data_IF_263579257410
#
_entry.id   IF_263579257410
#
_cell.length_a   1.000
_cell.length_b   1.000
_cell.length_c   1.000
_cell.angle_alpha   90.00
_cell.angle_beta   90.00
_cell.angle_gamma   90.00
#
_symmetry.space_group_name_H-M   'P 1'
#
loop_
_entity.id
_entity.type
_entity.pdbx_description
1 polymer ?
#
# COMPACT_ATOMS: atom_id res chain seq x y z
N UNK A 1 9.26 -10.87 -30.09
CA UNK A 1 8.75 -11.68 -29.57
C UNK A 1 7.17 -11.54 -29.98
N UNK A 2 6.58 -13.25 -30.94
CA UNK A 2 5.93 -12.94 -31.26
C UNK A 2 4.62 -13.90 -30.86
N UNK A 3 3.21 -13.21 -30.94
CA UNK A 3 2.00 -13.85 -30.30
C UNK A 3 0.91 -13.78 -31.22
N UNK A 4 -0.07 -14.54 -30.83
CA UNK A 4 -1.35 -14.32 -31.22
C UNK A 4 -2.39 -13.99 -29.94
N UNK A 5 -2.95 -13.28 -30.40
CA UNK A 5 -4.06 -12.25 -29.79
C UNK A 5 -5.55 -12.16 -30.38
N UNK A 6 -6.61 -12.70 -29.63
CA UNK A 6 -7.98 -12.65 -30.62
C UNK A 6 -7.90 -12.87 -32.03
N UNK A 7 -6.80 -13.85 -32.37
CA UNK A 7 -6.97 -14.61 -33.68
C UNK A 7 -5.83 -13.36 -34.63
N UNK A 8 -5.07 -12.37 -34.30
CA UNK A 8 -4.62 -11.70 -34.78
C UNK A 8 -3.46 -12.31 -34.26
N UNK A 9 -2.00 -11.84 -35.24
CA UNK A 9 -0.36 -12.08 -35.45
C UNK A 9 -0.27 -10.78 -34.98
N UNK A 10 1.09 -10.67 -33.71
CA UNK A 10 1.30 -9.16 -33.36
C UNK A 10 2.97 -9.68 -32.54
N UNK A 11 3.24 -8.89 -33.29
CA UNK A 11 4.90 -9.04 -32.93
C UNK A 11 5.19 -7.87 -31.91
N UNK A 12 5.47 -7.66 -30.70
CA UNK A 12 5.88 -7.21 -29.53
C UNK A 12 7.16 -7.03 -29.11
N UNK A 13 7.84 -5.61 -29.20
CA UNK A 13 9.09 -5.28 -28.81
C UNK A 13 9.18 -4.30 -27.64
N UNK A 14 10.54 -4.86 -26.72
CA UNK A 14 10.27 -4.27 -25.41
C UNK A 14 12.10 -3.50 -25.97
N UNK A 15 12.31 -2.26 -25.77
CA UNK A 15 13.62 -1.52 -25.73
C UNK A 15 13.81 -0.92 -23.98
N UNK A 16 14.52 -1.00 -23.65
CA UNK A 16 15.07 -0.64 -22.41
C UNK A 16 15.60 0.38 -22.69
N UNK A 17 15.37 1.55 -22.53
CA UNK A 17 15.93 3.07 -22.45
C UNK A 17 17.56 3.21 -21.53
N UNK A 18 18.29 3.86 -22.06
CA UNK A 18 19.59 4.31 -21.22
C UNK A 18 19.25 5.46 -20.64
N UNK A 19 19.82 5.74 -19.36
CA UNK A 19 19.31 7.28 -18.74
C UNK A 19 19.82 8.62 -19.34
N UNK A 20 20.67 8.33 -20.42
CA UNK A 20 21.16 9.59 -21.43
C UNK A 20 20.20 9.93 -22.25
N UNK A 21 19.17 8.79 -23.23
CA UNK A 21 18.19 8.89 -23.27
C UNK A 21 16.64 9.60 -22.43
N UNK A 22 16.59 10.02 -21.58
CA UNK A 22 15.49 10.13 -20.76
C UNK A 22 15.26 11.72 -20.53
N UNK A 23 14.82 12.35 -21.26
CA UNK A 23 13.81 14.44 -20.43
C UNK A 23 13.99 14.16 -18.85
N UNK A 24 14.62 15.37 -19.30
CA UNK A 24 15.57 16.00 -17.78
C UNK A 24 14.21 15.35 -16.29
N UNK A 25 12.93 15.49 -16.52
CA UNK A 25 11.71 14.83 -15.82
C UNK A 25 12.15 13.65 -15.23
N UNK A 26 12.23 12.83 -16.10
CA UNK A 26 12.17 11.46 -16.38
C UNK A 26 13.85 10.66 -15.37
N UNK A 27 14.76 11.59 -15.90
CA UNK A 27 15.84 11.70 -15.87
C UNK A 27 16.49 11.84 -13.96
N UNK A 28 15.48 12.74 -13.90
CA UNK A 28 15.74 13.10 -12.34
C UNK A 28 14.93 12.02 -11.53
N UNK A 29 13.88 11.14 -11.75
CA UNK A 29 12.96 10.46 -11.24
C UNK A 29 14.16 9.04 -11.08
N UNK A 30 14.75 8.87 -11.98
CA UNK A 30 15.63 8.05 -12.39
C UNK A 30 16.78 8.11 -11.02
N UNK A 31 17.72 8.76 -11.02
CA UNK A 31 18.83 9.38 -10.25
C UNK A 31 18.14 9.79 -9.01
N UNK A 32 16.93 10.12 -8.63
CA UNK A 32 16.58 10.05 -6.84
C UNK A 32 15.96 8.46 -6.93
N UNK A 33 15.81 7.68 -7.72
CA UNK A 33 15.15 6.42 -7.32
C UNK A 33 16.46 5.30 -6.72
N UNK A 34 17.72 5.82 -7.13
CA UNK A 34 18.87 4.47 -6.64
C UNK A 34 19.03 3.34 -7.42
N UNK A 35 18.96 3.12 -8.60
CA UNK A 35 19.83 2.03 -9.21
C UNK A 35 18.89 0.60 -9.63
N UNK A 36 17.58 0.58 -9.59
CA UNK A 36 16.62 -0.80 -9.86
C UNK A 36 15.44 -0.09 -11.03
N UNK A 37 15.36 1.08 -11.42
CA UNK A 37 14.12 0.81 -12.15
C UNK A 37 14.59 1.28 -12.90
N UNK A 38 13.86 0.94 -14.25
CA UNK A 38 14.42 0.85 -15.93
C UNK A 38 13.35 1.25 -16.44
N UNK A 39 13.58 2.03 -17.64
CA UNK A 39 12.78 2.51 -18.43
C UNK A 39 12.33 1.78 -19.69
N UNK A 40 11.37 1.44 -20.32
CA UNK A 40 11.45 0.24 -21.09
C UNK A 40 10.06 1.29 -22.05
N UNK A 41 10.50 0.88 -23.25
CA UNK A 41 9.30 1.28 -24.41
C UNK A 41 9.15 0.09 -24.59
N UNK A 42 7.74 0.13 -25.12
CA UNK A 42 7.08 -1.58 -25.53
C UNK A 42 6.43 -0.71 -27.13
N UNK A 43 6.48 -1.63 -27.93
CA UNK A 43 6.25 -1.63 -29.11
C UNK A 43 5.45 -2.39 -29.85
N UNK A 44 4.62 -2.45 -30.54
CA UNK A 44 3.93 -3.23 -31.66
C UNK A 44 3.35 -3.41 -32.63
N UNK A 45 3.01 -4.02 -33.58
CA UNK A 45 3.33 -3.75 -35.22
C UNK A 45 1.43 -3.87 -35.32
N UNK A 46 0.62 -3.96 -34.56
CA UNK A 46 -0.91 -3.82 -34.67
C UNK A 46 -1.56 -3.56 -33.32
N UNK A 47 -2.55 -1.73 -34.12
CA UNK A 47 -2.73 -0.24 -33.31
C UNK A 47 -4.22 -0.46 -32.76
N UNK A 48 -4.74 -2.24 -33.53
CA UNK A 48 -6.22 -2.76 -33.16
C UNK A 48 -6.00 -2.98 -31.46
N UNK A 49 -4.47 -3.71 -31.38
CA UNK A 49 -5.10 -4.66 -29.79
C UNK A 49 -4.09 -3.13 -29.05
N UNK A 50 -4.80 -2.94 -27.95
CA UNK A 50 -4.60 -2.35 -26.41
C UNK A 50 -3.26 -3.12 -26.16
N UNK A 51 -1.99 -2.25 -25.01
CA UNK A 51 -1.16 -3.05 -24.16
C UNK A 51 -2.21 -3.35 -23.33
N UNK A 52 -3.29 -2.71 -22.85
CA UNK A 52 -4.04 -3.60 -21.93
C UNK A 52 -3.94 -5.43 -22.06
N UNK A 53 -4.75 -5.53 -23.39
CA UNK A 53 -4.91 -7.09 -23.98
C UNK A 53 -3.49 -7.70 -24.13
N UNK A 54 -2.46 -6.84 -24.55
CA UNK A 54 -1.34 -7.42 -24.43
C UNK A 54 -0.70 -7.95 -23.12
N UNK A 55 -0.65 -7.18 -22.00
CA UNK A 55 -0.76 -7.27 -20.40
C UNK A 55 -1.63 -8.69 -20.78
N UNK A 56 -2.90 -9.00 -20.94
CA UNK A 56 -3.96 -9.65 -20.35
C UNK A 56 -3.65 -11.29 -20.88
N UNK A 57 -2.89 -11.25 -22.36
CA UNK A 57 -2.57 -12.39 -22.82
C UNK A 57 -0.83 -13.11 -22.46
N UNK A 58 0.19 -11.87 -22.54
CA UNK A 58 1.21 -12.25 -22.63
C UNK A 58 1.80 -12.34 -20.98
N UNK A 59 1.41 -11.12 -20.36
CA UNK A 59 1.54 -11.18 -18.80
C UNK A 59 1.34 -12.47 -17.87
N UNK A 60 2.85 -12.38 -16.92
CA UNK A 60 2.30 -13.39 -15.97
C UNK A 60 1.99 -13.12 -14.86
N UNK A 61 1.21 -13.39 -13.38
CA UNK A 61 0.91 -12.67 -12.58
C UNK A 61 1.88 -12.96 -11.89
N UNK A 62 2.83 -11.69 -11.29
CA UNK A 62 3.53 -11.29 -10.35
C UNK A 62 3.65 -12.14 -9.02
N UNK A 63 3.88 -12.73 -8.52
CA UNK A 63 3.92 -13.64 -7.09
C UNK A 63 5.03 -13.58 -6.04
N UNK A 64 4.84 -13.25 -5.13
CA UNK A 64 6.23 -12.66 -4.35
C UNK A 64 7.29 -13.65 -4.50
N UNK A 65 8.62 -12.97 -4.68
CA UNK A 65 10.07 -14.00 -5.02
C UNK A 65 10.22 -15.04 -3.56
N UNK A 66 10.21 -15.13 -2.41
CA UNK A 66 10.09 -15.53 -1.95
C UNK A 66 9.40 -17.17 -1.94
N UNK A 67 8.27 -17.37 -2.72
CA UNK A 67 7.90 -18.50 -2.63
C UNK A 67 8.72 -19.54 -3.84
N UNK A 68 9.48 -18.44 -4.57
CA UNK A 68 10.99 -19.67 -4.90
C UNK A 68 10.35 -20.40 -5.98
N UNK A 69 9.21 -20.18 -6.67
CA UNK A 69 8.78 -21.17 -8.04
C UNK A 69 8.18 -20.07 -8.95
N UNK A 70 7.89 -20.57 -10.13
CA UNK A 70 7.18 -20.32 -11.00
C UNK A 70 5.65 -19.85 -11.18
N UNK A 71 5.05 -18.94 -11.74
CA UNK A 71 3.78 -18.41 -11.30
C UNK A 71 2.79 -19.99 -12.36
N UNK A 72 2.13 -19.77 -11.39
CA UNK A 72 1.08 -21.06 -12.29
C UNK A 72 -0.63 -21.08 -11.68
N UNK A 73 -1.41 -21.51 -13.40
CA UNK A 73 -2.96 -21.27 -13.82
C UNK A 73 -3.47 -20.80 -12.43
N UNK A 74 -3.80 -21.69 -11.63
CA UNK A 74 -3.95 -21.70 -10.17
C UNK A 74 -3.76 -20.36 -9.10
N UNK A 75 -2.92 -19.44 -9.28
CA UNK A 75 -2.24 -18.42 -8.92
C UNK A 75 -3.40 -17.10 -9.50
N UNK A 76 -3.79 -17.22 -10.45
CA UNK A 76 -5.00 -16.46 -11.05
C UNK A 76 -6.41 -16.22 -10.22
N UNK A 77 -6.66 -17.36 -9.40
CA UNK A 77 -7.27 -17.59 -8.59
C UNK A 77 -7.19 -17.24 -7.13
N UNK A 78 -6.27 -18.24 -7.11
CA UNK A 78 -5.74 -18.42 -5.52
C UNK A 78 -4.95 -17.04 -4.48
N UNK A 79 -4.17 -16.63 -5.71
CA UNK A 79 -3.54 -15.07 -5.25
C UNK A 79 -4.45 -13.83 -5.53
N UNK A 80 -5.75 -14.33 -5.17
CA UNK A 80 -6.71 -13.31 -5.23
C UNK A 80 -7.60 -12.60 -4.18
N UNK A 81 -7.74 -11.91 -3.83
CA UNK A 81 -9.14 -11.88 -2.52
C UNK A 81 -10.40 -11.95 -3.20
N UNK A 82 -11.53 -12.23 -2.38
CA UNK A 82 -12.37 -12.48 -2.77
C UNK A 82 -13.28 -11.21 -2.88
N UNK A 83 -12.61 -9.55 -2.75
CA UNK A 83 -12.77 -8.34 -2.82
C UNK A 83 -12.20 -7.49 -3.72
N UNK A 84 -11.57 -8.38 -4.14
CA UNK A 84 -10.61 -7.58 -5.48
C UNK A 84 -11.97 -7.01 -6.72
N UNK A 85 -12.02 -6.10 -6.77
CA UNK A 85 -12.59 -4.75 -7.31
C UNK A 85 -11.55 -4.56 -8.71
N UNK A 86 -10.89 -3.30 -8.47
CA UNK A 86 -10.45 -2.46 -9.31
C UNK A 86 -8.97 -3.02 -9.98
N UNK A 87 -8.23 -3.05 -11.02
CA UNK A 87 -7.15 -3.51 -11.93
C UNK A 87 -5.92 -2.58 -11.77
N UNK A 88 -5.00 -3.09 -11.27
CA UNK A 88 -3.71 -1.54 -11.33
C UNK A 88 -3.05 -1.71 -10.13
N UNK A 89 -3.07 -2.89 -8.96
CA UNK A 89 -1.99 -3.61 -8.10
C UNK A 89 -1.43 -4.48 -8.41
N UNK A 90 0.28 -4.38 -8.68
CA UNK A 90 1.08 -5.69 -8.70
C UNK A 90 1.16 -6.25 -7.89
N UNK A 91 1.06 -6.19 -6.33
CA UNK A 91 0.81 -7.40 -5.04
C UNK A 91 -0.54 -7.75 -4.63
N UNK A 92 -1.20 -8.21 -4.00
CA UNK A 92 -1.90 -8.70 -3.71
C UNK A 92 -2.48 -8.71 -2.04
N UNK A 93 -2.98 -7.78 -1.41
CA UNK A 93 -3.17 -8.06 -0.12
C UNK A 93 -2.99 -9.45 0.95
N UNK A 94 -2.37 -9.89 0.80
CA UNK A 94 -2.16 -11.59 0.92
C UNK A 94 -2.94 -11.61 2.79
N UNK A 95 -3.14 -10.81 3.50
CA UNK A 95 -4.26 -10.62 4.69
C UNK A 95 -5.22 -10.98 4.62
N UNK A 96 -5.95 -10.62 3.40
CA UNK A 96 -7.12 -10.82 2.55
C UNK A 96 -7.60 -11.98 2.14
N UNK A 97 -6.58 -13.06 2.05
CA UNK A 97 -6.47 -14.30 1.04
C UNK A 97 -6.97 -15.46 2.52
N UNK A 98 -7.11 -14.92 3.77
CA UNK A 98 -7.76 -15.91 4.94
C UNK A 98 -9.81 -15.49 4.76
N UNK A 99 -9.90 -14.35 3.95
CA UNK A 99 -11.14 -13.83 4.10
C UNK A 99 -12.04 -15.04 2.87
N UNK A 100 -12.81 -15.43 2.85
CA UNK A 100 -13.87 -16.38 2.14
C UNK A 100 -14.88 -15.51 2.39
N UNK A 101 -16.20 -15.39 1.56
CA UNK A 101 -17.48 -14.96 1.08
C UNK A 101 -18.05 -15.70 2.70
N UNK A 102 -17.79 -16.97 3.10
CA UNK A 102 -18.48 -17.42 4.13
C UNK A 102 -18.05 -16.58 5.55
N UNK A 103 -16.95 -16.13 5.29
CA UNK A 103 -16.12 -15.38 6.83
C UNK A 103 -16.59 -13.94 6.80
N UNK A 104 -17.10 -12.97 5.45
CA UNK A 104 -17.27 -11.98 5.74
C UNK A 104 -19.02 -12.06 5.84
N UNK A 105 -19.92 -12.96 5.11
CA UNK A 105 -21.13 -12.87 5.76
C UNK A 105 -21.35 -13.26 7.01
N UNK A 106 -20.54 -14.24 7.94
CA UNK A 106 -20.28 -14.28 9.30
C UNK A 106 -19.96 -12.73 10.26
N UNK A 107 -19.07 -12.09 9.83
CA UNK A 107 -18.61 -10.62 10.34
C UNK A 107 -19.97 -10.22 10.13
N UNK A 108 -20.77 -10.02 9.16
CA UNK A 108 -21.98 -9.11 9.05
C UNK A 108 -22.86 -9.39 9.86
N UNK A 109 -23.52 -10.86 9.88
CA UNK A 109 -24.46 -11.65 10.91
C UNK A 109 -24.00 -10.91 12.08
N UNK A 110 -22.64 -11.07 12.53
CA UNK A 110 -22.45 -10.59 14.25
C UNK A 110 -22.43 -8.94 14.30
N UNK A 111 -22.86 -8.23 13.23
CA UNK A 111 -22.85 -6.59 13.25
C UNK A 111 -21.76 -6.14 13.36
N UNK A 112 -20.65 -6.36 12.71
CA UNK A 112 -19.29 -5.83 12.77
C UNK A 112 -19.16 -5.15 11.36
N UNK A 113 -18.89 -3.81 10.81
CA UNK A 113 -19.04 -3.10 9.80
C UNK A 113 -18.17 -3.36 9.03
N UNK A 114 -18.09 -3.22 8.02
CA UNK A 114 -16.52 -3.52 6.55
C UNK A 114 -16.46 -2.22 5.84
N UNK A 115 -15.72 -1.76 6.09
CA UNK A 115 -14.84 -0.49 5.21
C UNK A 115 -13.69 -0.94 4.32
N UNK A 116 -13.49 -0.17 3.06
CA UNK A 116 -12.68 -0.75 2.14
C UNK A 116 -11.99 0.51 1.72
N UNK A 117 -10.64 0.45 1.48
CA UNK A 117 -9.30 1.45 1.55
C UNK A 117 -9.25 1.13 -0.56
N UNK A 118 -9.10 1.64 -1.24
CA UNK A 118 -8.07 1.30 -2.22
C UNK A 118 -6.88 1.39 -2.40
N UNK A 119 -5.87 0.47 -2.90
CA UNK A 119 -4.88 0.96 -2.74
C UNK A 119 -4.02 0.30 -3.84
N UNK A 120 -2.95 1.38 -4.65
CA UNK A 120 -2.29 0.71 -5.79
C UNK A 120 -0.63 0.38 -5.34
N UNK A 121 -0.60 -1.07 -4.95
CA UNK A 121 0.78 -1.58 -4.36
C UNK A 121 1.36 -1.76 -5.61
N UNK A 122 2.99 -0.93 -5.94
CA UNK A 122 3.54 -1.83 -6.37
C UNK A 122 4.51 -2.69 -6.17
N UNK A 123 5.37 -3.02 -7.59
CA UNK A 123 6.30 -3.98 -7.03
C UNK A 123 7.52 -3.88 -6.16
N UNK A 124 7.46 -2.49 -5.78
CA UNK A 124 8.36 -2.04 -4.34
C UNK A 124 8.03 -2.79 -2.82
N UNK A 125 7.07 -3.49 -2.81
CA UNK A 125 6.50 -4.59 -1.54
C UNK A 125 7.13 -5.14 -1.53
N UNK A 126 7.70 -6.00 -2.40
CA UNK A 126 8.74 -7.51 -2.31
C UNK A 126 10.04 -7.10 -2.23
N UNK A 127 10.98 -6.10 -2.23
CA UNK A 127 11.86 -5.24 -2.04
C UNK A 127 12.55 -5.58 -0.56
N UNK A 128 13.24 -6.61 -0.15
CA UNK A 128 13.97 -6.39 1.21
C UNK A 128 14.63 -5.33 1.56
N UNK A 129 15.25 -4.94 3.06
CA UNK A 129 15.95 -3.99 3.41
C UNK A 129 17.26 -4.54 3.37
N UNK A 130 18.05 -3.65 2.52
CA UNK A 130 19.49 -3.81 2.33
C UNK A 130 20.53 -3.00 3.02
N UNK A 131 19.96 -1.92 3.46
CA UNK A 131 20.57 -1.17 4.43
C UNK A 131 20.64 -1.83 6.31
N UNK A 132 21.62 -1.99 6.93
CA UNK A 132 22.06 -2.16 8.01
C UNK A 132 21.05 -1.78 9.04
N UNK A 133 21.11 0.13 8.71
CA UNK A 133 20.13 1.18 9.11
C UNK A 133 19.09 1.10 8.89
N UNK A 134 17.89 1.78 9.60
CA UNK A 134 16.49 1.44 8.94
C UNK A 134 16.20 2.93 8.19
N UNK A 135 17.30 4.00 8.64
CA UNK A 135 17.41 5.14 8.41
C UNK A 135 17.75 5.18 6.43
N UNK A 136 19.03 4.04 6.60
CA UNK A 136 19.26 4.00 4.77
C UNK A 136 18.10 2.96 4.14
N UNK A 137 17.11 2.64 4.74
CA UNK A 137 15.92 2.17 3.91
C UNK A 137 15.21 3.01 3.16
N UNK A 138 14.81 3.09 1.97
CA UNK A 138 13.81 4.00 1.09
C UNK A 138 12.58 3.32 1.53
N UNK A 139 11.49 3.79 1.62
CA UNK A 139 10.19 3.31 1.45
C UNK A 139 9.48 3.95 -0.27
N UNK A 140 8.60 2.88 -0.99
CA UNK A 140 8.25 2.80 -1.68
C UNK A 140 7.19 3.96 -1.72
N UNK A 141 6.67 4.71 -2.41
CA UNK A 141 4.99 5.36 -2.26
C UNK A 141 4.06 4.42 -3.08
N UNK A 142 3.34 4.41 -1.75
CA UNK A 142 1.91 3.79 -2.22
C UNK A 142 0.89 5.03 -2.45
N UNK A 143 -0.49 5.12 -3.60
CA UNK A 143 -1.15 5.47 -3.90
C UNK A 143 -2.31 5.04 -3.17
N UNK A 144 -3.19 5.92 -2.68
CA UNK A 144 -4.16 5.39 -1.61
C UNK A 144 -5.32 5.87 -2.32
N UNK A 145 -6.54 5.37 -1.86
CA UNK A 145 -8.25 6.25 -2.48
C UNK A 145 -8.51 5.91 -1.21
N UNK A 146 -9.44 6.81 -0.88
CA UNK A 146 -10.10 6.37 0.74
C UNK A 146 -11.40 8.06 0.44
N UNK A 147 -12.92 6.86 0.20
CA UNK A 147 -14.22 7.70 0.47
C UNK A 147 -14.34 7.94 1.17
N UNK A 148 -14.95 9.30 1.69
CA UNK A 148 -15.63 10.28 2.33
C UNK A 148 -16.49 9.76 3.52
N UNK A 149 -17.32 8.74 2.80
CA UNK A 149 -18.16 8.08 4.07
C UNK A 149 -17.54 7.18 5.01
N UNK A 150 -16.01 6.46 4.25
CA UNK A 150 -15.09 5.58 5.12
C UNK A 150 -14.47 6.51 5.89
N UNK A 151 -14.89 7.70 5.51
CA UNK A 151 -13.75 8.80 7.10
C UNK A 151 -15.32 9.14 8.19
N UNK A 152 -16.27 9.59 7.44
CA UNK A 152 -16.99 9.12 8.42
C UNK A 152 -17.38 8.39 9.31
N UNK A 153 -17.43 7.07 9.04
CA UNK A 153 -17.74 5.76 9.78
C UNK A 153 -16.54 5.84 10.57
N UNK A 154 -15.14 6.03 10.11
CA UNK A 154 -13.79 6.14 11.24
C UNK A 154 -14.54 7.27 12.40
N UNK A 155 -14.82 8.18 11.81
CA UNK A 155 -15.70 8.94 13.39
C UNK A 155 -16.54 8.45 13.90
N UNK A 156 -17.45 7.91 13.64
CA UNK A 156 -18.55 6.99 14.20
C UNK A 156 -18.27 5.98 15.26
N UNK A 157 -16.93 5.04 14.57
CA UNK A 157 -16.42 4.53 15.63
C UNK A 157 -15.33 4.90 16.37
N UNK A 158 -15.01 6.07 16.74
CA UNK A 158 -13.93 6.73 17.78
C UNK A 158 -12.79 6.88 16.88
N UNK A 159 -12.94 6.92 15.63
CA UNK A 159 -11.28 6.70 15.03
C UNK A 159 -10.89 4.89 15.35
N UNK A 160 -11.40 4.23 15.91
CA UNK A 160 -10.99 2.87 16.31
C UNK A 160 -11.00 1.68 15.48
N UNK A 161 -10.15 0.68 14.48
CA UNK A 161 -10.24 -0.35 13.41
C UNK A 161 -9.36 -1.12 13.76
N UNK A 162 -9.85 -2.23 13.07
CA UNK A 162 -9.44 -3.29 12.66
C UNK A 162 -8.97 -3.37 11.23
N UNK A 163 -7.26 -3.38 11.53
CA UNK A 163 -7.03 -3.24 9.71
C UNK A 163 -6.82 -4.62 9.10
N UNK A 164 -7.00 -4.70 8.51
CA UNK A 164 -6.45 -6.36 7.39
C UNK A 164 -5.57 -5.49 6.44
N UNK A 165 -3.94 -5.92 6.83
CA UNK A 165 -3.18 -5.98 6.05
C UNK A 165 -2.15 -4.81 6.79
N UNK A 166 -0.91 -4.82 5.82
CA UNK A 166 0.32 -3.90 6.96
C UNK A 166 0.09 -2.47 5.82
N UNK A 167 -0.50 -2.84 4.18
CA UNK A 167 -0.61 -1.67 3.59
C UNK A 167 -2.28 -0.93 4.20
N UNK A 168 -3.10 -1.78 4.65
CA UNK A 168 -4.01 -1.04 5.06
C UNK A 168 -4.01 -0.28 6.12
N UNK A 169 -2.94 -0.41 7.26
CA UNK A 169 -2.13 -0.16 8.46
C UNK A 169 -1.63 1.58 8.08
N UNK A 170 -0.69 1.03 7.23
CA UNK A 170 0.44 2.21 6.01
C UNK A 170 -0.76 3.19 5.64
N UNK A 171 -1.99 3.03 4.59
CA UNK A 171 -2.90 3.90 4.88
C UNK A 171 -3.43 4.75 5.64
N UNK A 172 -4.57 3.75 6.81
CA UNK A 172 -5.58 4.64 7.65
C UNK A 172 -4.61 5.42 8.88
N UNK A 173 -3.07 4.90 9.28
CA UNK A 173 -2.14 5.89 9.83
C UNK A 173 -2.06 7.08 9.09
N UNK A 174 -1.98 7.45 7.80
CA UNK A 174 -1.41 8.17 7.17
C UNK A 174 -2.36 8.82 7.39
N UNK A 175 -3.60 8.67 7.57
CA UNK A 175 -4.83 9.29 7.54
C UNK A 175 -4.71 10.77 8.28
N UNK A 176 -4.00 10.07 9.95
CA UNK A 176 -4.19 10.91 10.52
C UNK A 176 -2.97 12.40 10.44
N UNK A 177 -2.19 11.78 10.21
CA UNK A 177 -0.97 12.82 9.42
C UNK A 177 -1.53 13.98 8.32
N UNK A 178 -1.87 13.25 7.53
CA UNK A 178 -2.76 14.04 6.47
C UNK A 178 -4.01 15.54 7.35
N UNK A 179 -4.49 14.77 8.30
CA UNK A 179 -5.81 15.42 8.55
C UNK A 179 -4.71 16.59 9.66
N UNK A 180 -3.69 16.56 10.47
CA UNK A 180 -2.66 16.96 10.91
C UNK A 180 -2.35 18.63 9.92
N UNK A 181 -2.03 17.86 8.94
CA UNK A 181 -1.18 18.78 8.10
C UNK A 181 -2.28 19.59 7.51
N UNK A 182 -3.73 19.30 7.26
CA UNK A 182 -4.76 20.46 6.81
C UNK A 182 -5.02 21.22 8.01
N UNK A 183 -5.07 20.93 9.35
CA UNK A 183 -5.12 21.41 10.63
C UNK A 183 -4.17 22.69 10.62
N UNK A 184 -2.89 22.66 10.52
CA UNK A 184 -2.26 23.35 9.99
C UNK A 184 -2.04 24.09 8.88
N UNK A 185 -2.37 23.79 7.92
CA UNK A 185 -2.84 24.30 6.26
C UNK A 185 -3.78 24.23 5.81
N UNK A 186 -4.52 25.34 6.41
CA UNK A 186 -6.08 24.88 5.87
C UNK A 186 -6.32 25.33 4.16
N UNK A 187 -5.42 25.74 3.65
CA UNK A 187 -5.46 26.26 2.42
C UNK A 187 -4.79 24.92 1.33
N UNK A 188 -4.23 23.77 2.17
CA UNK A 188 -3.22 22.92 1.15
C UNK A 188 -3.83 22.18 0.53
N UNK A 189 -3.86 21.62 -0.44
CA UNK A 189 -4.39 21.26 -1.60
C UNK A 189 -3.92 19.54 -1.62
N UNK A 190 -4.24 18.58 -2.36
CA UNK A 190 -4.63 17.52 -3.04
C UNK A 190 -2.91 16.60 -2.86
N UNK A 191 -2.05 17.27 -3.56
CA UNK A 191 -0.50 17.31 -3.74
C UNK A 191 0.37 17.26 -2.43
N UNK A 192 -0.30 18.60 -1.77
CA UNK A 192 0.15 18.48 -0.17
C UNK A 192 0.10 17.50 0.71
N UNK A 193 -0.78 16.64 0.31
CA UNK A 193 -0.91 15.76 1.61
C UNK A 193 -0.26 14.61 1.51
N UNK A 194 0.68 14.42 1.09
CA UNK A 194 1.32 12.86 0.83
C UNK A 194 2.13 13.38 2.48
N UNK A 195 1.94 11.94 2.79
CA UNK A 195 2.78 11.47 3.86
C UNK A 195 4.17 10.81 3.38
N UNK A 196 5.34 11.65 3.71
CA UNK A 196 7.01 11.07 3.99
C UNK A 196 7.29 10.44 4.89
N UNK A 197 8.10 9.66 4.95
CA UNK A 197 8.40 8.34 5.51
C UNK A 197 8.81 8.76 6.81
N UNK A 198 9.13 10.03 7.02
CA UNK A 198 9.72 10.02 8.59
C UNK A 198 8.80 11.11 8.72
N UNK A 199 7.64 11.80 8.52
CA UNK A 199 6.66 12.40 9.13
C UNK A 199 6.17 12.40 10.56
N UNK A 200 5.88 11.37 10.90
CA UNK A 200 5.67 10.48 12.07
C UNK A 200 6.70 11.08 13.51
N UNK A 201 7.87 11.03 12.74
CA UNK A 201 8.95 11.01 14.09
C UNK A 201 9.43 12.39 14.29
N UNK A 202 9.55 13.36 13.08
CA UNK A 202 9.47 14.35 12.86
C UNK A 202 8.45 15.30 13.66
N UNK A 203 7.63 15.59 12.89
CA UNK A 203 6.58 16.15 13.91
C UNK A 203 6.55 15.69 15.39
N UNK A 204 6.78 14.71 15.70
CA UNK A 204 6.36 14.55 16.94
C UNK A 204 7.59 14.93 17.94
N UNK A 205 8.82 14.90 17.54
CA UNK A 205 9.91 15.45 18.16
C UNK A 205 9.29 16.65 18.33
N UNK A 206 9.14 17.61 17.05
CA UNK A 206 8.82 19.42 17.28
C UNK A 206 7.96 20.13 18.45
N UNK A 207 8.35 19.52 19.29
CA UNK A 207 7.51 20.15 21.03
C UNK A 207 6.23 19.04 21.42
N UNK A 208 5.73 18.12 20.43
CA UNK A 208 4.62 17.10 20.57
C UNK A 208 3.01 17.50 20.32
N UNK A 209 3.16 18.94 19.59
CA UNK A 209 1.65 19.26 19.07
C UNK A 209 1.02 18.84 18.51
N UNK A 210 1.71 17.57 17.88
CA UNK A 210 1.01 16.40 16.89
C UNK A 210 0.38 15.64 17.74
N UNK A 211 0.92 15.49 19.04
CA UNK A 211 0.30 13.75 20.20
C UNK A 211 -1.05 14.57 20.62
N UNK A 212 -0.61 15.78 20.46
CA UNK A 212 -1.91 16.09 21.12
C UNK A 212 -3.44 16.23 20.46
N UNK A 213 -3.08 16.48 19.31
CA UNK A 213 -4.31 15.79 18.09
C UNK A 213 -5.37 14.88 18.51
N UNK A 214 -6.41 14.80 18.88
CA UNK A 214 -6.87 13.61 18.90
C UNK A 214 -7.24 13.01 17.33
N UNK A 215 -7.37 11.85 17.00
CA UNK A 215 -7.36 11.20 15.72
C UNK A 215 -8.89 11.58 14.98
N UNK A 216 -10.01 12.32 16.17
CA UNK A 216 -11.10 12.14 15.47
C UNK A 216 -11.14 13.76 14.98
N UNK A 217 -10.07 14.94 15.16
CA UNK A 217 -9.74 16.41 14.79
C UNK A 217 -9.11 16.19 13.61
N UNK A 218 -8.11 15.06 13.50
CA UNK A 218 -7.72 14.97 12.14
C UNK A 218 -8.37 14.52 10.95
N UNK A 219 -9.11 13.57 11.60
CA UNK A 219 -10.39 12.64 10.50
C UNK A 219 -11.01 13.83 10.02
N UNK A 220 -11.84 14.82 11.04
CA UNK A 220 -12.73 15.66 10.92
C UNK A 220 -12.27 16.89 9.90
N UNK A 221 -10.92 16.83 10.13
CA UNK A 221 -10.05 17.75 9.00
C UNK A 221 -10.07 17.55 7.74
N UNK A 222 -9.86 16.55 7.79
CA UNK A 222 -9.96 15.64 6.05
C UNK A 222 -11.40 15.91 5.76
N UNK A 223 -12.66 15.77 6.23
CA UNK A 223 -13.62 15.53 5.80
C UNK A 223 -14.08 17.16 5.25
N UNK A 224 -13.98 17.70 6.56
CA UNK A 224 -14.06 19.39 5.96
C UNK A 224 -13.07 19.79 5.35
N UNK A 225 -11.74 19.36 4.58
CA UNK A 225 -11.34 19.83 3.24
C UNK A 225 -12.11 18.70 2.25
N UNK A 226 -12.81 18.01 1.82
CA UNK A 226 -13.75 16.98 0.99
C UNK A 226 -14.76 17.75 1.02
N UNK A 227 -15.40 18.66 1.28
CA UNK A 227 -16.53 18.99 2.04
C UNK A 227 -16.64 20.54 0.92
N UNK A 228 -15.57 21.18 1.43
CA UNK A 228 -14.88 22.71 1.16
C UNK A 228 -14.74 22.72 -0.24
N UNK A 229 -14.44 21.36 -0.80
CA UNK A 229 -13.80 21.50 -2.51
C UNK A 229 -14.50 20.61 -3.30
N UNK A 230 -15.64 20.00 -2.54
CA UNK A 230 -16.84 19.31 -3.17
C UNK A 230 -16.55 17.77 -3.44
N UNK A 231 -15.52 16.96 -2.89
CA UNK A 231 -15.20 15.97 -2.88
C UNK A 231 -15.20 14.82 -2.76
N UNK A 232 -15.94 13.58 -3.54
CA UNK A 232 -16.24 12.46 -2.23
C UNK A 232 -15.02 11.29 -2.25
N UNK A 233 -14.33 11.80 -2.49
CA UNK A 233 -12.88 10.94 -2.39
C UNK A 233 -11.70 11.17 -2.38
N UNK A 234 -11.17 10.96 -1.17
CA UNK A 234 -9.44 11.36 -0.70
C UNK A 234 -8.65 10.83 -2.01
N UNK A 235 -7.43 11.39 -2.96
CA UNK A 235 -6.30 10.82 -3.87
C UNK A 235 -5.69 11.31 -2.74
N UNK A 236 -4.37 10.58 -2.86
CA UNK A 236 -3.44 10.51 -1.62
C UNK A 236 -2.05 9.68 -1.71
N UNK A 237 -1.18 9.89 -1.42
CA UNK A 237 -0.01 9.14 -1.70
C UNK A 237 0.64 8.86 0.16
N UNK A 238 1.00 8.27 0.78
CA UNK A 238 2.25 7.30 1.33
C UNK A 238 3.77 6.91 1.26
N UNK A 239 4.48 7.42 1.48
CA UNK A 239 5.92 6.60 2.17
C UNK A 239 6.18 6.07 3.33
N UNK A 240 5.10 6.62 4.61
CA UNK A 240 5.21 6.11 5.89
C UNK A 240 6.15 5.03 6.12
N UNK A 241 7.46 5.18 7.43
CA UNK A 241 7.60 3.91 7.51
C UNK A 241 7.12 3.64 9.29
N UNK A 242 6.65 2.40 9.70
CA UNK A 242 5.88 2.32 10.78
C UNK A 242 7.39 0.73 11.33
N UNK A 243 7.49 1.72 12.76
CA UNK A 243 8.75 1.49 13.09
C UNK A 243 8.71 1.10 14.78
N UNK A 244 9.57 0.66 15.48
CA UNK A 244 9.45 0.39 17.17
C UNK A 244 9.47 1.94 17.59
N UNK A 245 8.88 2.03 18.19
CA UNK A 245 8.51 3.80 18.85
C UNK A 245 7.31 4.47 18.44
N UNK A 246 6.98 3.72 17.18
CA UNK A 246 5.53 4.29 16.60
C UNK A 246 4.59 3.81 17.60
N UNK A 247 3.92 5.50 17.80
CA UNK A 247 2.45 5.26 18.50
C UNK A 247 1.47 5.16 17.60
N UNK A 248 0.45 3.88 17.78
CA UNK A 248 -0.96 3.99 16.59
C UNK A 248 -1.81 4.93 17.17
N UNK A 249 -2.02 5.47 16.33
CA UNK A 249 -3.12 6.46 16.17
C UNK A 249 -4.85 5.78 16.23
N UNK A 250 -4.85 5.11 15.09
CA UNK A 250 -6.13 4.64 14.76
C UNK A 250 -6.16 3.13 14.79
N UNK A 251 -5.04 2.39 14.02
CA UNK A 251 -5.32 0.76 14.19
C UNK A 251 -5.01 0.68 15.49
N UNK A 252 -6.23 -0.63 16.26
CA UNK A 252 -6.21 -1.14 17.33
C UNK A 252 -5.71 -2.17 17.48
N UNK A 253 -5.89 -2.72 15.80
CA UNK A 253 -6.09 -4.14 15.81
C UNK A 253 -5.39 -4.44 14.68
N UNK A 254 -4.75 -5.86 14.35
CA UNK A 254 -4.00 -6.05 13.09
C UNK A 254 -4.82 -7.33 12.94
N UNK A 255 -4.88 -7.43 11.95
CA UNK A 255 -4.87 -9.33 11.18
C UNK A 255 -3.77 -9.60 10.40
N UNK A 256 -2.66 -9.91 10.34
CA UNK A 256 -1.87 -9.68 9.05
C UNK A 256 -0.92 -11.31 8.95
N UNK A 257 0.12 -11.61 7.92
CA UNK A 257 0.33 -13.00 7.70
C UNK A 257 1.75 -12.60 8.83
N UNK A 258 2.68 -13.64 8.57
CA UNK A 258 3.65 -13.78 9.26
C UNK A 258 4.72 -13.22 8.26
N UNK A 259 6.17 -12.44 8.79
CA UNK A 259 6.59 -11.39 8.11
C UNK A 259 8.05 -11.79 7.95
N UNK A 260 8.88 -12.11 6.88
CA UNK A 260 10.51 -12.27 6.79
C UNK A 260 10.95 -11.67 7.48
N UNK A 261 12.46 -12.15 8.40
CA UNK A 261 13.06 -11.00 9.17
C UNK A 261 13.83 -10.40 8.18
N UNK A 262 13.91 -9.01 8.60
CA UNK A 262 14.68 -7.71 7.96
C UNK A 262 13.78 -7.39 6.78
N UNK A 263 12.47 -7.34 7.13
CA UNK A 263 11.68 -6.63 5.81
C UNK A 263 10.76 -5.65 6.98
N UNK A 264 10.55 -4.09 6.60
CA UNK A 264 9.34 -3.11 6.96
C UNK A 264 8.46 -3.77 7.12
N UNK A 265 7.86 -4.84 6.80
CA UNK A 265 6.30 -5.39 7.75
C UNK A 265 6.77 -5.84 9.12
N UNK A 266 8.04 -6.45 9.35
CA UNK A 266 8.38 -7.33 10.67
C UNK A 266 8.70 -5.93 11.38
N UNK A 267 9.41 -4.54 10.81
CA UNK A 267 9.17 -3.59 12.20
C UNK A 267 8.02 -2.67 12.38
N UNK A 268 6.79 -2.69 11.33
CA UNK A 268 5.21 -2.39 11.55
C UNK A 268 4.82 -3.37 12.89
N UNK A 269 4.83 -4.55 12.86
CA UNK A 269 4.70 -5.82 13.73
C UNK A 269 5.42 -5.68 15.16
N UNK A 270 6.22 -5.62 15.05
CA UNK A 270 7.42 -4.92 16.03
C UNK A 270 6.70 -3.83 16.81
N UNK A 271 6.60 -2.48 16.42
CA UNK A 271 5.99 -1.97 16.67
C UNK A 271 4.37 -1.99 17.27
N UNK A 272 3.91 -2.20 16.55
CA UNK A 272 2.47 -2.74 17.11
C UNK A 272 2.30 -3.74 18.34
N UNK A 273 3.73 -4.32 18.35
CA UNK A 273 3.66 -5.44 19.69
C UNK A 273 4.57 -4.67 20.43
N UNK A 274 4.99 -3.82 20.53
CA UNK A 274 6.35 -2.89 21.85
C UNK A 274 7.21 -3.52 21.76
N UNK A 275 7.60 -4.54 20.71
CA UNK A 275 8.63 -4.77 20.32
C UNK A 275 8.85 -6.67 21.15
N UNK A 276 7.48 -6.75 21.58
CA UNK A 276 7.11 -8.39 21.55
C UNK A 276 6.80 -9.27 20.88
N UNK A 277 7.14 -8.83 19.40
CA UNK A 277 7.01 -9.34 18.23
C UNK A 277 7.80 -11.13 17.97
N UNK A 278 8.96 -11.27 18.95
CA UNK A 278 9.44 -12.55 19.21
C UNK A 278 8.81 -13.90 20.02
N UNK A 279 8.21 -13.60 21.07
CA UNK A 279 7.31 -14.07 21.74
C UNK A 279 6.14 -15.16 20.85
N UNK A 280 5.48 -13.75 20.07
CA UNK A 280 4.54 -14.74 18.87
C UNK A 280 4.97 -15.16 18.07
N UNK A 281 6.50 -15.19 17.43
CA UNK A 281 7.00 -15.46 16.53
C UNK A 281 7.63 -16.92 16.71
N UNK A 282 8.04 -17.32 17.96
CA UNK A 282 8.82 -18.59 18.79
C UNK A 282 7.72 -19.46 18.68
N UNK A 283 6.76 -18.76 19.08
CA UNK A 283 5.43 -19.58 19.65
C UNK A 283 4.51 -19.91 18.30
N UNK A 284 4.98 -19.23 17.36
CA UNK A 284 4.34 -19.62 15.82
C UNK A 284 4.96 -20.98 15.18
N UNK A 285 6.15 -20.44 15.49
CA UNK A 285 7.36 -21.67 15.11
C UNK A 285 6.90 -23.16 15.18
N UNK A 286 6.70 -22.72 16.68
CA UNK A 286 6.82 -23.76 18.03
C UNK A 286 5.08 -24.73 17.69
N UNK A 287 4.34 -24.05 17.33
CA UNK A 287 2.90 -24.81 16.65
C UNK A 287 2.82 -25.16 15.29
N UNK A 288 3.85 -25.05 14.16
CA UNK A 288 3.43 -24.96 12.49
C UNK A 288 2.68 -24.17 12.13
N UNK A 289 2.16 -22.82 13.16
CA UNK A 289 1.85 -21.63 12.34
C UNK A 289 2.31 -21.44 11.53
N UNK A 290 1.96 -21.23 9.94
CA UNK A 290 2.54 -20.39 8.55
C UNK A 290 1.39 -19.53 7.81
#
# INVERSE_FOLDING_TARGET
>A
RDFEIKGHQLTLSATMRRGDALGSEAASMVAKGGGTNYWVDFDWDNTQVSFAEILETVGELPIPPYLNRATEESDKTTYQTVYSKIKGSVAAPTAGLHFTDAVLQDIDRHGIEREEVTLHVGAGTFKPVKSLEIEGHRMHTEYIVVHRHTLVKLLQHHCEVIAVGTTSVRTIESLYYMGVHLLSHPEATEDDLHVNQWDPYELSADGGWVNAIQPSQAIQAIIDYLDRNGLETLHSSTQIIIAPGYQYKIVKMLITNFHQPQSTLLLLVSAFLHGDWKKVYDYALAHDFR
#
